data_IF_448685703814
#
_entry.id   IF_448685703814
#
_cell.length_a   1.000
_cell.length_b   1.000
_cell.length_c   1.000
_cell.angle_alpha   90.00
_cell.angle_beta   90.00
_cell.angle_gamma   90.00
#
_symmetry.space_group_name_H-M   'P 1'
#
loop_
_entity.id
_entity.type
_entity.pdbx_description
1 polymer ?
#
# COMPACT_ATOMS: atom_id res chain seq x y z
N UNK A 1 -5.87 23.28 -7.75
CA UNK A 1 -5.40 22.45 -8.57
C UNK A 1 -6.59 21.40 -9.39
N UNK A 2 -6.81 21.14 -10.20
CA UNK A 2 -8.11 20.70 -11.45
C UNK A 2 -8.58 19.54 -10.72
N UNK A 3 -9.49 19.06 -10.79
CA UNK A 3 -10.29 17.99 -10.33
C UNK A 3 -9.52 16.40 -10.40
N UNK A 4 -9.03 16.29 -11.70
CA UNK A 4 -8.30 14.71 -11.98
C UNK A 4 -6.54 14.70 -11.35
N UNK A 5 -5.72 16.19 -11.01
CA UNK A 5 -4.83 15.62 -10.33
C UNK A 5 -5.12 15.65 -8.81
N UNK A 6 -6.33 16.15 -8.15
CA UNK A 6 -7.04 15.66 -6.81
C UNK A 6 -6.66 14.10 -6.82
N UNK A 7 -7.75 13.46 -7.84
CA UNK A 7 -8.23 12.24 -8.14
C UNK A 7 -6.56 11.39 -8.07
N UNK A 8 -5.84 11.78 -9.07
CA UNK A 8 -4.36 11.46 -9.34
C UNK A 8 -3.71 10.86 -8.31
N UNK A 9 -3.66 12.44 -6.92
CA UNK A 9 -3.12 12.30 -6.07
C UNK A 9 -3.50 11.69 -4.82
N UNK A 10 -4.99 11.16 -5.08
CA UNK A 10 -5.86 10.31 -4.17
C UNK A 10 -5.24 8.75 -4.50
N UNK A 11 -5.47 8.28 -5.19
CA UNK A 11 -4.80 7.02 -5.86
C UNK A 11 -3.36 6.54 -5.78
N UNK A 12 -2.34 7.64 -5.60
CA UNK A 12 -0.86 7.52 -4.91
C UNK A 12 -0.95 7.38 -4.07
N UNK A 13 -1.54 7.93 -3.17
CA UNK A 13 -1.63 8.27 -1.35
C UNK A 13 -2.23 6.72 -0.92
N UNK A 14 -3.33 6.17 -1.87
CA UNK A 14 -4.08 4.78 -1.33
C UNK A 14 -2.99 4.18 -1.82
N UNK A 15 -2.41 3.79 -3.17
CA UNK A 15 -1.52 3.10 -3.04
C UNK A 15 -0.11 2.62 -2.24
N UNK A 16 0.45 4.06 -1.79
CA UNK A 16 1.39 3.89 -0.91
C UNK A 16 1.25 3.22 0.28
N UNK A 17 -0.16 3.86 0.71
CA UNK A 17 -0.79 3.49 2.09
C UNK A 17 -0.94 2.04 1.80
N UNK A 18 -1.48 1.02 0.59
CA UNK A 18 -1.66 -0.49 1.26
C UNK A 18 -0.31 -1.06 0.92
N UNK A 19 0.89 -0.45 0.44
CA UNK A 19 2.27 -1.19 0.42
C UNK A 19 3.00 -0.83 1.71
N UNK A 20 2.70 0.36 2.18
CA UNK A 20 2.99 0.63 3.28
C UNK A 20 2.56 -0.44 4.64
N UNK A 21 1.03 -0.58 4.57
CA UNK A 21 0.55 -1.42 5.35
C UNK A 21 1.07 -2.56 5.20
N UNK A 22 1.22 -3.30 3.87
CA UNK A 22 1.66 -4.95 3.79
C UNK A 22 3.06 -4.97 3.86
N UNK A 23 4.12 -4.05 4.33
CA UNK A 23 5.69 -3.87 4.76
C UNK A 23 5.53 -3.86 6.06
N UNK A 24 4.51 -3.40 6.78
CA UNK A 24 4.19 -3.22 8.49
C UNK A 24 3.75 -5.02 8.93
N UNK A 25 2.74 -5.84 8.51
CA UNK A 25 2.15 -6.34 8.79
C UNK A 25 2.75 -7.59 7.87
N UNK A 26 4.27 -7.66 6.99
CA UNK A 26 4.36 -8.78 6.03
C UNK A 26 5.24 -10.22 7.06
N UNK A 27 4.72 -11.26 6.38
CA UNK A 27 4.77 -12.77 6.29
C UNK A 27 5.92 -12.69 6.53
N UNK A 28 7.03 -11.93 6.02
CA UNK A 28 8.71 -12.42 6.19
C UNK A 28 9.11 -11.13 6.99
N UNK A 29 8.57 -10.80 8.10
CA UNK A 29 8.86 -10.06 8.94
C UNK A 29 10.13 -11.10 9.91
N UNK A 30 11.08 -10.39 10.28
CA UNK A 30 11.76 -10.94 11.57
C UNK A 30 11.20 -11.32 12.98
N UNK A 31 11.32 -12.20 13.65
CA UNK A 31 10.82 -12.25 14.78
C UNK A 31 10.54 -11.19 15.58
N UNK A 32 11.74 -10.82 15.56
CA UNK A 32 11.59 -9.19 16.63
C UNK A 32 9.81 -8.38 15.86
N UNK A 33 9.65 -8.14 14.93
CA UNK A 33 8.91 -7.62 14.01
C UNK A 33 7.37 -8.32 14.19
N UNK A 34 7.48 -9.54 14.32
CA UNK A 34 6.14 -10.22 14.57
C UNK A 34 5.81 -10.35 16.04
N UNK A 35 6.97 -10.59 17.07
CA UNK A 35 6.31 -9.98 18.65
C UNK A 35 6.16 -8.81 18.87
N UNK A 36 6.56 -7.42 18.07
CA UNK A 36 5.99 -6.04 18.00
C UNK A 36 4.95 -6.08 17.59
N UNK A 37 4.33 -7.15 16.35
CA UNK A 37 3.10 -6.46 16.00
C UNK A 37 2.33 -7.34 17.14
N UNK A 38 2.07 -8.29 17.28
CA UNK A 38 1.59 -9.17 18.69
C UNK A 38 1.49 -8.14 19.73
N UNK A 39 2.11 -7.67 20.29
CA UNK A 39 2.77 -7.01 21.57
C UNK A 39 1.27 -5.43 21.18
N UNK A 40 1.64 -4.96 20.17
CA UNK A 40 0.82 -3.74 19.26
C UNK A 40 0.26 -4.10 19.14
N UNK A 41 -0.89 -5.17 19.75
CA UNK A 41 -2.43 -5.38 18.90
C UNK A 41 -2.72 -5.67 17.58
N UNK A 42 -1.44 -5.44 16.82
CA UNK A 42 -1.34 -6.05 15.12
C UNK A 42 -1.45 -7.48 14.69
N UNK A 43 -1.67 -7.73 13.95
CA UNK A 43 -1.34 -9.01 13.43
C UNK A 43 -0.42 -9.23 12.19
N UNK A 44 0.59 -10.57 11.32
CA UNK A 44 0.70 -10.51 10.31
C UNK A 44 -0.01 -11.28 9.22
N UNK A 45 -0.12 -10.77 8.00
CA UNK A 45 -0.91 -11.40 7.07
C UNK A 45 -0.46 -12.65 6.65
N UNK A 46 -1.35 -12.82 5.74
CA UNK A 46 -0.90 -14.45 5.23
C UNK A 46 -0.42 -13.78 3.96
N UNK A 47 0.46 -14.64 3.75
CA UNK A 47 1.45 -14.74 2.08
C UNK A 47 0.26 -14.02 1.24
N UNK A 48 -0.67 -14.98 0.90
CA UNK A 48 -1.14 -14.62 -0.20
C UNK A 48 -1.82 -13.20 0.04
N UNK A 49 -2.54 -12.82 1.44
CA UNK A 49 -2.81 -11.31 1.70
C UNK A 49 -1.78 -10.11 1.64
N UNK A 50 -0.77 -10.49 1.92
CA UNK A 50 0.95 -9.42 1.76
C UNK A 50 0.56 -9.36 -0.04
N UNK A 51 0.89 -10.29 -0.87
CA UNK A 51 0.86 -10.46 -2.47
C UNK A 51 -0.13 -9.19 -3.03
N UNK A 52 -1.77 -9.74 -2.77
CA UNK A 52 -3.01 -8.87 -2.97
C UNK A 52 -2.66 -7.50 -2.77
N UNK A 53 -2.37 -6.92 -0.91
CA UNK A 53 -2.02 -5.85 -0.87
C UNK A 53 -0.80 -5.20 -1.22
N UNK A 54 -0.20 -5.69 -1.88
CA UNK A 54 1.51 -5.03 -2.67
C UNK A 54 0.73 -5.20 -4.26
N UNK A 55 0.32 -5.52 -4.77
CA UNK A 55 -0.54 -5.78 -6.01
C UNK A 55 -1.29 -4.81 -5.75
N UNK A 56 -2.35 -4.55 -5.21
CA UNK A 56 -3.64 -3.16 -5.37
C UNK A 56 -3.19 -1.72 -4.79
N UNK A 57 -2.25 -1.86 -3.87
CA UNK A 57 -1.20 -0.52 -4.16
C UNK A 57 -0.72 0.06 -5.03
N UNK A 58 0.72 -1.09 -5.55
CA UNK A 58 1.23 -0.80 -7.00
C UNK A 58 0.46 -0.54 -7.91
N UNK A 59 -1.25 -1.20 -8.37
CA UNK A 59 -1.60 -0.92 -9.49
C UNK A 59 -2.48 0.02 -9.46
N UNK A 60 -2.75 0.55 -7.77
CA UNK A 60 -2.91 2.48 -7.46
C UNK A 60 -2.24 3.30 -7.62
N UNK A 61 -0.92 3.15 -7.01
CA UNK A 61 -0.32 3.95 -7.46
C UNK A 61 -0.11 4.03 -9.20
N UNK A 62 0.78 3.23 -10.04
CA UNK A 62 0.35 2.86 -11.57
C UNK A 62 -0.53 3.89 -12.14
N UNK A 63 -2.12 4.05 -11.73
CA UNK A 63 -3.09 4.25 -12.08
C UNK A 63 -3.18 5.69 -11.56
N UNK A 64 -2.61 6.30 -10.63
CA UNK A 64 -2.24 7.82 -10.15
C UNK A 64 -1.30 8.11 -11.33
N UNK A 65 -0.47 7.64 -11.19
CA UNK A 65 0.58 8.24 -12.00
C UNK A 65 -0.09 8.82 -13.69
N UNK A 66 -0.48 7.41 -14.05
CA UNK A 66 -1.48 7.59 -15.29
C UNK A 66 -2.22 8.44 -15.47
N UNK A 67 -2.78 8.75 -14.91
CA UNK A 67 -4.23 9.88 -14.50
C UNK A 67 -3.40 11.75 -14.90
N UNK A 68 -1.96 11.46 -14.07
CA UNK A 68 -1.06 12.89 -14.06
C UNK A 68 -0.19 12.82 -15.48
N UNK A 69 0.10 11.72 -15.98
CA UNK A 69 0.78 11.82 -17.53
C UNK A 69 -0.49 12.32 -18.70
N UNK A 70 -1.66 11.42 -18.89
CA UNK A 70 -2.28 11.72 -19.52
C UNK A 70 -3.54 13.02 -19.63
N UNK A 71 -3.82 13.25 -18.60
CA UNK A 71 -4.74 14.15 -18.08
C UNK A 71 -4.24 15.65 -18.03
N UNK A 72 -2.64 15.85 -18.41
CA UNK A 72 -2.18 16.71 -18.12
C UNK A 72 -2.94 18.25 -18.57
#
# INVERSE_FOLDING_TARGET
MKNYMKLALLYIVIGAFFIYWAMTHSPNASLGTIVRNEIGGSYTLSSNWYYAMLFVGAVSAVIGVWKLIVRK
#
